data_IF_288269543092
#
_entry.id   IF_288269543092
#
_cell.length_a   1.000
_cell.length_b   1.000
_cell.length_c   1.000
_cell.angle_alpha   90.00
_cell.angle_beta   90.00
_cell.angle_gamma   90.00
#
_symmetry.space_group_name_H-M   'P 1'
#
loop_
_entity.id
_entity.type
_entity.pdbx_description
1 polymer ?
2 non-polymer ?
3 non-polymer ?
4 non-polymer ?
5 water ?
#
# COMPACT_ATOMS: atom_id res chain seq x y z
N UNK A 6 16.22 -28.55 12.68
CA UNK A 6 16.43 -29.86 12.04
C UNK A 6 15.56 -30.04 10.79
N UNK A 7 14.27 -29.63 10.87
CA UNK A 7 13.33 -29.68 9.75
C UNK A 7 12.46 -28.41 9.72
N UNK A 8 11.82 -28.15 8.56
CA UNK A 8 10.96 -26.99 8.36
C UNK A 8 9.57 -27.23 8.92
N UNK A 9 8.87 -26.17 9.41
CA UNK A 9 7.47 -26.36 9.89
C UNK A 9 6.55 -26.71 8.71
N UNK A 10 5.32 -27.19 8.99
CA UNK A 10 4.35 -27.53 7.94
C UNK A 10 3.99 -26.28 7.11
N UNK A 11 3.84 -26.47 5.77
CA UNK A 11 3.54 -25.44 4.76
C UNK A 11 4.73 -24.54 4.41
N UNK A 12 5.95 -24.93 4.84
CA UNK A 12 7.21 -24.26 4.53
C UNK A 12 7.97 -25.15 3.52
N UNK A 13 8.80 -24.55 2.67
CA UNK A 13 9.53 -25.25 1.62
C UNK A 13 11.01 -25.29 2.00
N UNK A 14 11.61 -26.51 2.01
CA UNK A 14 13.02 -26.62 2.30
C UNK A 14 13.80 -26.45 1.00
N UNK A 15 14.87 -25.67 1.07
CA UNK A 15 15.77 -25.47 -0.04
C UNK A 15 17.15 -25.11 0.49
N UNK A 16 18.17 -25.93 0.16
CA UNK A 16 19.58 -25.70 0.50
C UNK A 16 19.78 -25.25 1.97
N UNK A 17 19.25 -26.05 2.92
CA UNK A 17 19.33 -25.86 4.38
C UNK A 17 18.57 -24.62 4.92
N UNK A 18 17.68 -24.05 4.10
CA UNK A 18 16.79 -22.97 4.51
C UNK A 18 15.33 -23.40 4.34
N UNK A 19 14.44 -22.81 5.16
CA UNK A 19 12.98 -23.05 5.13
C UNK A 19 12.34 -21.75 4.69
N UNK A 20 11.40 -21.80 3.73
CA UNK A 20 10.73 -20.62 3.19
C UNK A 20 9.23 -20.74 3.27
N UNK A 21 8.56 -19.62 3.55
CA UNK A 21 7.12 -19.54 3.56
C UNK A 21 6.77 -18.42 2.60
N UNK A 22 5.90 -18.74 1.63
CA UNK A 22 5.46 -17.82 0.59
C UNK A 22 4.03 -17.33 0.89
N UNK A 23 3.87 -16.02 1.22
CA UNK A 23 2.54 -15.48 1.48
C UNK A 23 1.66 -15.53 0.26
N UNK A 24 0.34 -15.51 0.46
CA UNK A 24 -0.63 -15.48 -0.64
C UNK A 24 -1.53 -14.28 -0.42
N UNK A 25 -1.02 -13.31 0.34
CA UNK A 25 -1.69 -12.07 0.72
C UNK A 25 -0.64 -11.01 0.85
N UNK A 26 -1.07 -9.76 0.88
CA UNK A 26 -0.15 -8.63 0.95
C UNK A 26 -0.08 -7.88 2.27
N UNK A 27 1.08 -7.28 2.55
CA UNK A 27 1.34 -6.46 3.72
C UNK A 27 2.34 -5.37 3.35
N UNK A 28 2.27 -4.25 4.08
CA UNK A 28 3.25 -3.17 4.03
C UNK A 28 4.57 -3.83 4.52
N UNK A 29 5.73 -3.33 4.06
CA UNK A 29 7.02 -3.96 4.41
C UNK A 29 7.21 -4.17 5.93
N UNK A 30 6.94 -3.14 6.75
CA UNK A 30 7.11 -3.26 8.22
C UNK A 30 6.23 -4.35 8.84
N UNK A 31 5.02 -4.55 8.28
CA UNK A 31 4.09 -5.55 8.78
C UNK A 31 4.51 -6.94 8.34
N UNK A 32 5.09 -7.05 7.13
CA UNK A 32 5.62 -8.32 6.62
C UNK A 32 6.85 -8.73 7.46
N UNK A 33 7.69 -7.76 7.78
CA UNK A 33 8.88 -7.92 8.62
C UNK A 33 8.50 -8.46 10.00
N UNK A 34 7.48 -7.87 10.63
CA UNK A 34 6.98 -8.31 11.95
C UNK A 34 6.33 -9.70 11.84
N UNK A 35 5.64 -9.99 10.71
CA UNK A 35 5.03 -11.30 10.53
C UNK A 35 6.13 -12.38 10.59
N UNK A 36 7.24 -12.15 9.86
CA UNK A 36 8.35 -13.12 9.82
C UNK A 36 9.00 -13.31 11.19
N UNK A 37 9.07 -12.24 11.99
CA UNK A 37 9.68 -12.31 13.33
C UNK A 37 8.83 -13.13 14.31
N UNK A 38 7.48 -13.02 14.23
CA UNK A 38 6.51 -13.79 15.02
C UNK A 38 6.70 -15.30 14.81
N UNK A 39 7.09 -15.68 13.58
CA UNK A 39 7.34 -17.06 13.12
C UNK A 39 8.77 -17.51 13.39
N UNK A 40 9.57 -16.68 14.13
CA UNK A 40 11.00 -16.92 14.45
C UNK A 40 11.84 -16.99 13.16
N UNK A 41 11.39 -16.28 12.13
CA UNK A 41 12.00 -16.20 10.80
C UNK A 41 12.36 -14.72 10.50
N UNK A 42 12.74 -14.40 9.25
CA UNK A 42 13.07 -13.06 8.82
C UNK A 42 12.65 -13.00 7.37
N UNK A 43 12.41 -11.80 6.83
CA UNK A 43 12.11 -11.62 5.41
C UNK A 43 13.29 -12.21 4.60
N UNK A 44 13.00 -12.94 3.49
CA UNK A 44 14.00 -13.69 2.71
C UNK A 44 15.27 -12.83 2.45
N UNK A 45 16.44 -13.43 2.66
CA UNK A 45 17.74 -12.79 2.42
C UNK A 45 18.37 -13.64 1.31
N UNK A 46 18.60 -13.03 0.13
CA UNK A 46 19.07 -13.72 -1.08
C UNK A 46 20.59 -13.57 -1.21
N UNK A 47 21.35 -14.69 -1.19
CA UNK A 47 22.82 -14.59 -1.22
C UNK A 47 23.47 -15.31 -2.41
N UNK A 48 22.67 -15.79 -3.37
CA UNK A 48 23.21 -16.50 -4.55
C UNK A 48 22.21 -16.52 -5.71
N UNK A 49 22.72 -16.80 -6.92
CA UNK A 49 21.94 -16.93 -8.15
C UNK A 49 20.94 -18.11 -8.01
N UNK A 50 21.37 -19.24 -7.43
CA UNK A 50 20.51 -20.41 -7.24
C UNK A 50 19.36 -20.14 -6.29
N UNK A 51 19.61 -19.36 -5.22
CA UNK A 51 18.56 -19.01 -4.25
C UNK A 51 17.59 -18.04 -4.92
N UNK A 52 18.11 -17.08 -5.70
CA UNK A 52 17.29 -16.13 -6.45
C UNK A 52 16.34 -16.92 -7.37
N UNK A 53 16.89 -17.90 -8.15
CA UNK A 53 16.13 -18.72 -9.09
C UNK A 53 15.02 -19.46 -8.36
N UNK A 54 15.36 -20.09 -7.22
CA UNK A 54 14.40 -20.83 -6.38
C UNK A 54 13.23 -19.92 -5.94
N UNK A 55 13.53 -18.74 -5.36
CA UNK A 55 12.49 -17.81 -4.88
C UNK A 55 11.56 -17.41 -6.05
N UNK A 56 12.17 -17.00 -7.19
CA UNK A 56 11.52 -16.56 -8.43
C UNK A 56 10.55 -17.62 -8.97
N UNK A 57 10.96 -18.91 -8.92
CA UNK A 57 10.14 -20.04 -9.37
C UNK A 57 8.86 -20.18 -8.52
N UNK A 58 8.99 -19.93 -7.20
CA UNK A 58 7.89 -20.07 -6.27
C UNK A 58 6.94 -18.88 -6.22
N UNK A 59 7.45 -17.66 -6.44
CA UNK A 59 6.57 -16.50 -6.38
C UNK A 59 5.90 -16.20 -7.72
N UNK A 60 6.56 -16.57 -8.80
CA UNK A 60 6.10 -16.24 -10.14
C UNK A 60 6.26 -14.76 -10.46
N UNK A 61 5.54 -14.25 -11.49
CA UNK A 61 5.71 -12.81 -11.86
C UNK A 61 4.95 -11.83 -10.96
N UNK A 62 5.26 -11.82 -9.65
CA UNK A 62 4.49 -11.04 -8.67
C UNK A 62 5.43 -10.18 -7.82
N UNK A 63 5.08 -8.87 -7.58
CA UNK A 63 5.87 -7.99 -6.69
C UNK A 63 5.82 -8.56 -5.30
N UNK A 64 6.99 -8.84 -4.72
CA UNK A 64 7.12 -9.53 -3.44
C UNK A 64 8.24 -8.94 -2.63
N UNK A 65 7.95 -8.56 -1.37
CA UNK A 65 8.98 -7.97 -0.50
C UNK A 65 10.05 -8.99 -0.11
N UNK A 66 11.28 -8.50 0.10
CA UNK A 66 12.41 -9.30 0.60
C UNK A 66 13.00 -8.53 1.80
N UNK A 67 13.96 -9.13 2.50
CA UNK A 67 14.54 -8.50 3.68
C UNK A 67 15.70 -7.55 3.42
N UNK A 68 15.51 -6.56 2.54
CA UNK A 68 16.53 -5.59 2.15
C UNK A 68 15.87 -4.19 2.15
N UNK A 69 16.55 -3.22 2.79
CA UNK A 69 16.00 -1.86 2.94
C UNK A 69 17.10 -0.87 3.22
N UNK A 70 16.81 0.44 2.98
CA UNK A 70 17.76 1.49 3.32
C UNK A 70 17.07 2.56 4.17
N UNK A 71 16.12 2.11 5.02
CA UNK A 71 15.39 3.01 5.92
C UNK A 71 16.27 3.77 6.91
N UNK A 72 17.40 3.19 7.32
CA UNK A 72 18.34 3.79 8.30
C UNK A 72 19.60 4.40 7.68
N UNK A 73 19.63 4.44 6.36
CA UNK A 73 20.76 5.01 5.64
C UNK A 73 21.21 4.10 4.53
N UNK A 74 22.27 3.31 4.77
CA UNK A 74 22.75 2.42 3.72
C UNK A 74 21.86 1.17 3.56
N UNK A 75 21.94 0.52 2.39
CA UNK A 75 21.24 -0.76 2.15
C UNK A 75 21.67 -1.79 3.22
N UNK A 76 20.69 -2.45 3.85
CA UNK A 76 20.97 -3.48 4.85
C UNK A 76 20.06 -4.65 4.67
N UNK A 77 20.59 -5.88 4.90
CA UNK A 77 19.79 -7.11 4.92
C UNK A 77 19.31 -7.23 6.38
N UNK A 78 18.05 -7.62 6.62
CA UNK A 78 17.44 -7.72 7.98
C UNK A 78 18.20 -8.63 8.98
N UNK A 79 18.94 -9.62 8.48
CA UNK A 79 19.71 -10.50 9.38
C UNK A 79 21.22 -10.11 9.53
N UNK A 80 21.58 -8.90 9.12
CA UNK A 80 22.97 -8.44 9.23
C UNK A 80 23.91 -8.89 8.11
N UNK A 81 23.44 -9.74 7.15
CA UNK A 81 24.27 -10.18 6.00
C UNK A 81 24.80 -8.91 5.34
N UNK A 82 26.11 -8.83 5.07
CA UNK A 82 26.67 -7.60 4.51
C UNK A 82 26.16 -7.36 3.07
N UNK A 83 25.71 -6.12 2.78
CA UNK A 83 25.16 -5.80 1.44
C UNK A 83 26.25 -5.63 0.38
N UNK A 84 27.23 -4.75 0.66
CA UNK A 84 28.29 -4.40 -0.28
C UNK A 84 29.03 -5.59 -0.86
N UNK A 85 29.33 -6.58 -0.03
CA UNK A 85 30.05 -7.78 -0.43
C UNK A 85 29.09 -8.94 -0.83
N UNK A 86 27.79 -8.71 -0.68
CA UNK A 86 26.79 -9.72 -0.99
C UNK A 86 26.29 -9.70 -2.42
N UNK A 87 25.36 -10.62 -2.70
CA UNK A 87 24.70 -10.81 -3.98
C UNK A 87 23.76 -9.63 -4.27
N UNK A 88 23.74 -9.17 -5.52
CA UNK A 88 22.87 -8.09 -5.94
C UNK A 88 22.23 -8.47 -7.25
N UNK A 89 20.95 -8.13 -7.44
CA UNK A 89 20.22 -8.46 -8.67
C UNK A 89 19.18 -7.39 -8.98
N UNK A 90 19.61 -6.12 -9.01
CA UNK A 90 18.67 -5.02 -9.26
C UNK A 90 18.19 -5.00 -10.71
N UNK A 91 16.95 -4.55 -10.92
CA UNK A 91 16.44 -4.32 -12.27
C UNK A 91 17.27 -3.15 -12.88
N UNK A 92 17.44 -3.06 -14.22
CA UNK A 92 18.16 -1.89 -14.77
C UNK A 92 17.53 -0.57 -14.29
N UNK A 93 18.37 0.47 -14.02
CA UNK A 93 17.98 1.80 -13.54
C UNK A 93 17.46 1.76 -12.09
N UNK A 94 17.61 0.62 -11.40
CA UNK A 94 17.25 0.55 -9.98
C UNK A 94 18.52 0.28 -9.15
N UNK A 95 18.55 0.61 -7.85
CA UNK A 95 17.52 1.36 -7.10
C UNK A 95 17.58 2.84 -7.48
N UNK A 96 16.48 3.56 -7.38
CA UNK A 96 16.52 4.97 -7.78
C UNK A 96 15.94 5.94 -6.74
N UNK A 97 15.46 5.43 -5.59
CA UNK A 97 14.86 6.24 -4.51
C UNK A 97 13.84 7.26 -5.05
N UNK A 98 12.96 6.82 -5.94
CA UNK A 98 12.00 7.69 -6.62
C UNK A 98 11.06 8.41 -5.63
N UNK A 99 10.91 9.76 -5.78
CA UNK A 99 9.99 10.57 -4.98
C UNK A 99 8.69 10.84 -5.76
N UNK A 100 8.73 10.64 -7.09
CA UNK A 100 7.65 10.98 -8.01
C UNK A 100 6.29 10.33 -7.79
N UNK A 101 6.21 9.28 -6.94
CA UNK A 101 4.93 8.62 -6.58
C UNK A 101 4.03 9.60 -5.80
N UNK A 102 4.64 10.68 -5.28
CA UNK A 102 3.93 11.70 -4.50
C UNK A 102 3.37 11.21 -3.18
N UNK A 103 3.86 10.08 -2.64
CA UNK A 103 3.35 9.53 -1.38
C UNK A 103 4.11 9.98 -0.13
N UNK A 104 5.21 10.68 -0.33
CA UNK A 104 6.05 11.16 0.75
C UNK A 104 7.29 10.31 0.85
N UNK A 105 8.45 10.96 0.90
CA UNK A 105 9.72 10.23 0.94
C UNK A 105 10.13 9.64 -0.40
N UNK A 106 11.28 8.96 -0.41
CA UNK A 106 11.78 8.29 -1.61
C UNK A 106 11.24 6.86 -1.67
N UNK A 107 12.13 5.88 -1.80
CA UNK A 107 11.74 4.45 -1.86
C UNK A 107 12.79 3.71 -1.09
N UNK A 108 12.40 3.02 0.00
CA UNK A 108 13.39 2.45 0.90
C UNK A 108 13.37 0.93 1.09
N UNK A 109 12.42 0.20 0.45
CA UNK A 109 12.24 -1.24 0.65
C UNK A 109 12.40 -2.02 -0.64
N UNK A 110 13.16 -3.12 -0.62
CA UNK A 110 13.36 -3.86 -1.84
C UNK A 110 12.35 -4.98 -2.03
N UNK A 111 11.93 -5.19 -3.29
CA UNK A 111 11.03 -6.26 -3.65
C UNK A 111 11.48 -6.91 -4.97
N UNK A 112 11.15 -8.18 -5.16
CA UNK A 112 11.33 -8.84 -6.43
C UNK A 112 10.27 -8.21 -7.33
N UNK A 113 10.61 -7.95 -8.61
CA UNK A 113 9.62 -7.48 -9.59
C UNK A 113 9.08 -8.71 -10.36
N UNK A 114 8.23 -8.47 -11.37
CA UNK A 114 7.62 -9.52 -12.19
C UNK A 114 8.63 -10.36 -12.97
N UNK A 115 9.91 -9.90 -13.12
CA UNK A 115 10.94 -10.67 -13.81
C UNK A 115 11.98 -11.21 -12.81
N UNK A 116 11.71 -11.06 -11.53
CA UNK A 116 12.60 -11.49 -10.46
C UNK A 116 13.63 -10.47 -10.03
N UNK A 117 14.04 -9.57 -10.94
CA UNK A 117 15.03 -8.55 -10.59
C UNK A 117 14.46 -7.55 -9.60
N UNK A 118 15.33 -6.91 -8.82
CA UNK A 118 14.88 -6.08 -7.70
C UNK A 118 14.59 -4.62 -8.00
N UNK A 119 13.65 -4.07 -7.24
CA UNK A 119 13.26 -2.67 -7.28
C UNK A 119 13.15 -2.15 -5.85
N UNK A 120 13.45 -0.86 -5.63
CA UNK A 120 13.22 -0.23 -4.32
C UNK A 120 11.86 0.47 -4.47
N UNK A 121 10.98 0.32 -3.48
CA UNK A 121 9.64 0.91 -3.53
C UNK A 121 9.28 1.46 -2.16
N UNK A 122 8.12 2.12 -2.12
CA UNK A 122 7.56 2.74 -0.94
C UNK A 122 7.23 1.61 0.04
N UNK A 123 7.79 1.69 1.24
CA UNK A 123 7.63 0.67 2.26
C UNK A 123 6.15 0.39 2.67
N UNK A 124 5.28 1.41 2.56
CA UNK A 124 3.86 1.24 2.89
C UNK A 124 3.06 0.48 1.80
N UNK A 125 3.59 0.23 0.60
CA UNK A 125 2.78 -0.51 -0.39
C UNK A 125 2.52 -1.96 0.06
N UNK A 126 1.30 -2.47 -0.12
CA UNK A 126 1.05 -3.88 0.24
C UNK A 126 1.53 -4.78 -0.89
N UNK A 127 2.46 -5.70 -0.57
CA UNK A 127 2.92 -6.70 -1.51
C UNK A 127 2.98 -8.00 -0.77
N UNK A 128 3.00 -9.09 -1.53
CA UNK A 128 3.22 -10.42 -1.00
C UNK A 128 4.67 -10.41 -0.46
N UNK A 129 5.03 -11.39 0.39
CA UNK A 129 6.37 -11.41 0.98
C UNK A 129 6.80 -12.86 1.16
N UNK A 130 8.08 -13.08 1.50
CA UNK A 130 8.62 -14.43 1.75
C UNK A 130 9.34 -14.42 3.11
N UNK A 131 9.07 -15.42 3.97
CA UNK A 131 9.80 -15.61 5.24
C UNK A 131 10.84 -16.69 5.01
N UNK A 132 11.93 -16.60 5.75
CA UNK A 132 13.01 -17.57 5.66
C UNK A 132 13.60 -17.82 7.04
N UNK A 133 13.95 -19.07 7.31
CA UNK A 133 14.65 -19.45 8.53
C UNK A 133 15.76 -20.45 8.11
N UNK A 134 16.89 -20.45 8.83
CA UNK A 134 18.01 -21.34 8.49
C UNK A 134 18.00 -22.56 9.38
N UNK A 135 18.29 -23.74 8.80
CA UNK A 135 18.39 -24.96 9.58
C UNK A 135 19.79 -25.07 10.19
N UNK B 7 -13.96 30.53 11.02
CA UNK B 7 -12.94 30.34 9.99
C UNK B 7 -12.46 28.92 9.97
N UNK B 8 -12.07 28.44 8.77
CA UNK B 8 -11.45 27.12 8.61
C UNK B 8 -10.05 27.22 9.24
N UNK B 9 -9.43 26.12 9.71
CA UNK B 9 -8.05 26.24 10.24
C UNK B 9 -7.08 26.65 9.14
N UNK B 10 -5.88 27.17 9.51
CA UNK B 10 -4.87 27.54 8.51
C UNK B 10 -4.44 26.30 7.69
N UNK B 11 -4.22 26.48 6.36
CA UNK B 11 -3.88 25.45 5.36
C UNK B 11 -5.09 24.62 4.92
N UNK B 12 -6.32 25.01 5.35
CA UNK B 12 -7.56 24.33 4.94
C UNK B 12 -8.26 25.24 3.93
N UNK B 13 -9.03 24.64 3.00
CA UNK B 13 -9.73 25.40 1.97
C UNK B 13 -11.22 25.42 2.33
N UNK B 14 -11.81 26.62 2.34
CA UNK B 14 -13.24 26.76 2.60
C UNK B 14 -13.99 26.59 1.28
N UNK B 15 -15.06 25.79 1.30
CA UNK B 15 -15.95 25.61 0.14
C UNK B 15 -17.34 25.26 0.59
N UNK B 16 -18.30 26.17 0.32
CA UNK B 16 -19.71 25.96 0.61
C UNK B 16 -19.95 25.41 2.04
N UNK B 17 -19.52 26.17 3.06
CA UNK B 17 -19.67 25.88 4.50
C UNK B 17 -18.87 24.62 5.01
N UNK B 18 -17.99 24.07 4.18
CA UNK B 18 -17.08 22.99 4.58
C UNK B 18 -15.61 23.46 4.49
N UNK B 19 -14.73 22.82 5.27
CA UNK B 19 -13.27 23.08 5.31
C UNK B 19 -12.63 21.82 4.83
N UNK B 20 -11.67 21.92 3.90
CA UNK B 20 -11.04 20.72 3.33
C UNK B 20 -9.55 20.82 3.46
N UNK B 21 -8.90 19.69 3.72
CA UNK B 21 -7.46 19.61 3.79
C UNK B 21 -7.04 18.55 2.81
N UNK B 22 -6.15 18.92 1.88
CA UNK B 22 -5.67 18.01 0.84
C UNK B 22 -4.26 17.56 1.15
N UNK B 23 -4.07 16.25 1.41
CA UNK B 23 -2.75 15.71 1.67
C UNK B 23 -1.87 15.79 0.43
N UNK B 24 -0.56 15.82 0.66
CA UNK B 24 0.42 15.77 -0.39
C UNK B 24 1.31 14.54 -0.12
N UNK B 25 0.79 13.56 0.66
CA UNK B 25 1.49 12.30 1.00
C UNK B 25 0.44 11.20 1.04
N UNK B 26 0.88 9.96 1.08
CA UNK B 26 -0.08 8.86 1.05
C UNK B 26 -0.19 8.06 2.32
N UNK B 27 -1.36 7.44 2.52
CA UNK B 27 -1.66 6.58 3.65
C UNK B 27 -2.64 5.49 3.24
N UNK B 28 -2.60 4.35 3.96
CA UNK B 28 -3.59 3.29 3.83
C UNK B 28 -4.91 3.93 4.33
N UNK B 29 -6.06 3.51 3.80
CA UNK B 29 -7.37 4.10 4.15
C UNK B 29 -7.60 4.23 5.67
N UNK B 30 -7.39 3.15 6.45
CA UNK B 30 -7.62 3.26 7.91
C UNK B 30 -6.68 4.30 8.57
N UNK B 31 -5.45 4.46 8.01
CA UNK B 31 -4.49 5.43 8.55
C UNK B 31 -4.95 6.87 8.24
N UNK B 32 -5.47 7.09 7.01
CA UNK B 32 -6.03 8.38 6.55
C UNK B 32 -7.29 8.74 7.38
N UNK B 33 -8.12 7.75 7.63
CA UNK B 33 -9.35 7.86 8.41
C UNK B 33 -8.96 8.33 9.85
N UNK B 34 -7.95 7.71 10.45
CA UNK B 34 -7.45 8.09 11.78
C UNK B 34 -6.88 9.51 11.79
N UNK B 35 -6.12 9.85 10.72
CA UNK B 35 -5.55 11.20 10.62
C UNK B 35 -6.68 12.24 10.62
N UNK B 36 -7.74 12.04 9.82
CA UNK B 36 -8.84 13.01 9.75
C UNK B 36 -9.57 13.19 11.11
N UNK B 37 -9.84 12.09 11.83
CA UNK B 37 -10.52 12.13 13.14
C UNK B 37 -9.69 12.89 14.18
N UNK B 38 -8.34 12.73 14.15
CA UNK B 38 -7.39 13.43 15.01
C UNK B 38 -7.62 14.96 14.86
N UNK B 39 -7.99 15.41 13.65
CA UNK B 39 -8.26 16.84 13.31
C UNK B 39 -9.73 17.23 13.51
N UNK B 40 -10.55 16.37 14.17
CA UNK B 40 -12.00 16.58 14.40
C UNK B 40 -12.71 16.74 13.03
N UNK B 41 -12.24 15.98 12.04
CA UNK B 41 -12.71 15.96 10.66
C UNK B 41 -13.00 14.54 10.26
N UNK B 42 -13.29 14.33 8.99
CA UNK B 42 -13.56 12.99 8.50
C UNK B 42 -13.10 12.96 7.06
N UNK B 43 -12.80 11.77 6.55
CA UNK B 43 -12.44 11.61 5.13
C UNK B 43 -13.60 12.21 4.29
N UNK B 44 -13.26 12.92 3.21
CA UNK B 44 -14.24 13.70 2.42
C UNK B 44 -15.51 12.87 2.05
N UNK B 45 -16.68 13.50 2.21
CA UNK B 45 -17.97 12.89 1.88
C UNK B 45 -18.50 13.77 0.76
N UNK B 46 -18.68 13.21 -0.43
CA UNK B 46 -19.10 13.94 -1.62
C UNK B 46 -20.60 13.74 -1.82
N UNK B 47 -21.39 14.83 -1.76
CA UNK B 47 -22.86 14.73 -1.86
C UNK B 47 -23.50 15.51 -3.03
N UNK B 48 -22.69 16.15 -3.87
CA UNK B 48 -23.21 16.87 -5.03
C UNK B 48 -22.15 16.93 -6.11
N UNK B 49 -22.60 17.25 -7.32
CA UNK B 49 -21.75 17.43 -8.48
C UNK B 49 -20.79 18.62 -8.26
N UNK B 50 -21.25 19.72 -7.61
CA UNK B 50 -20.40 20.90 -7.33
C UNK B 50 -19.24 20.56 -6.37
N UNK B 51 -19.53 19.76 -5.32
CA UNK B 51 -18.50 19.33 -4.37
C UNK B 51 -17.49 18.41 -5.05
N UNK B 52 -17.99 17.53 -5.94
CA UNK B 52 -17.16 16.59 -6.70
C UNK B 52 -16.15 17.39 -7.58
N UNK B 53 -16.66 18.38 -8.34
CA UNK B 53 -15.88 19.29 -9.21
C UNK B 53 -14.82 20.06 -8.38
N UNK B 54 -15.22 20.56 -7.19
CA UNK B 54 -14.32 21.28 -6.27
C UNK B 54 -13.12 20.40 -5.80
N UNK B 55 -13.40 19.17 -5.35
CA UNK B 55 -12.37 18.23 -4.88
C UNK B 55 -11.41 17.90 -6.04
N UNK B 56 -11.99 17.54 -7.21
CA UNK B 56 -11.30 17.20 -8.46
C UNK B 56 -10.26 18.25 -8.82
N UNK B 57 -10.66 19.55 -8.77
CA UNK B 57 -9.81 20.68 -9.08
C UNK B 57 -8.57 20.75 -8.18
N UNK B 58 -8.74 20.47 -6.87
CA UNK B 58 -7.64 20.52 -5.91
C UNK B 58 -6.76 19.29 -5.94
N UNK B 59 -7.31 18.09 -6.22
CA UNK B 59 -6.47 16.89 -6.20
C UNK B 59 -5.75 16.66 -7.54
N UNK B 60 -6.40 17.05 -8.64
CA UNK B 60 -5.85 16.79 -9.96
C UNK B 60 -5.99 15.32 -10.31
N UNK B 61 -5.21 14.83 -11.30
CA UNK B 61 -5.37 13.42 -11.74
C UNK B 61 -4.64 12.43 -10.84
N UNK B 62 -4.99 12.39 -9.55
CA UNK B 62 -4.28 11.58 -8.56
C UNK B 62 -5.28 10.70 -7.79
N UNK B 63 -4.95 9.39 -7.62
CA UNK B 63 -5.76 8.44 -6.84
C UNK B 63 -5.76 8.93 -5.40
N UNK B 64 -6.95 9.26 -4.90
CA UNK B 64 -7.12 9.88 -3.58
C UNK B 64 -8.29 9.28 -2.82
N UNK B 65 -8.05 8.83 -1.59
CA UNK B 65 -9.11 8.24 -0.74
C UNK B 65 -10.21 9.23 -0.39
N UNK B 66 -11.45 8.73 -0.30
CA UNK B 66 -12.62 9.46 0.18
C UNK B 66 -13.23 8.67 1.36
N UNK B 67 -14.21 9.25 2.06
CA UNK B 67 -14.83 8.61 3.21
C UNK B 67 -15.95 7.65 2.86
N UNK B 68 -15.68 6.70 1.93
CA UNK B 68 -16.72 5.75 1.43
C UNK B 68 -16.11 4.34 1.43
N UNK B 69 -16.83 3.36 2.02
CA UNK B 69 -16.26 2.02 2.17
C UNK B 69 -17.36 0.99 2.34
N UNK B 70 -17.02 -0.28 2.14
CA UNK B 70 -18.01 -1.35 2.35
C UNK B 70 -17.37 -2.46 3.22
N UNK B 71 -16.45 -2.05 4.10
CA UNK B 71 -15.75 -2.98 5.00
C UNK B 71 -16.65 -3.79 5.95
N UNK B 72 -17.84 -3.27 6.31
CA UNK B 72 -18.81 -3.87 7.24
C UNK B 72 -20.04 -4.41 6.55
N UNK B 73 -20.03 -4.44 5.22
CA UNK B 73 -21.15 -4.93 4.46
C UNK B 73 -21.56 -4.02 3.33
N UNK B 74 -22.61 -3.21 3.53
CA UNK B 74 -23.03 -2.34 2.42
C UNK B 74 -22.15 -1.09 2.35
N UNK B 75 -22.24 -0.34 1.24
CA UNK B 75 -21.51 0.93 1.10
C UNK B 75 -22.01 1.90 2.15
N UNK B 76 -21.08 2.56 2.85
CA UNK B 76 -21.38 3.54 3.89
C UNK B 76 -20.47 4.74 3.79
N UNK B 77 -21.02 5.96 4.00
CA UNK B 77 -20.13 7.14 4.07
C UNK B 77 -19.71 7.23 5.56
N UNK B 78 -18.47 7.69 5.85
CA UNK B 78 -17.91 7.71 7.24
C UNK B 78 -18.69 8.53 8.26
N UNK B 79 -19.44 9.54 7.82
CA UNK B 79 -20.21 10.41 8.71
C UNK B 79 -21.69 9.98 8.86
N UNK B 80 -22.06 8.82 8.30
CA UNK B 80 -23.42 8.32 8.36
C UNK B 80 -24.35 8.81 7.26
N UNK B 81 -23.86 9.65 6.31
CA UNK B 81 -24.66 10.12 5.16
C UNK B 81 -25.15 8.89 4.38
N UNK B 82 -26.43 8.87 4.01
CA UNK B 82 -26.97 7.71 3.30
C UNK B 82 -26.35 7.55 1.91
N UNK B 83 -25.88 6.34 1.59
CA UNK B 83 -25.27 6.09 0.29
C UNK B 83 -26.31 5.95 -0.83
N UNK B 84 -27.29 5.04 -0.65
CA UNK B 84 -28.28 4.72 -1.67
C UNK B 84 -28.99 5.94 -2.29
N UNK B 85 -29.41 6.87 -1.45
CA UNK B 85 -30.13 8.08 -1.87
C UNK B 85 -29.19 9.25 -2.23
N UNK B 86 -27.89 9.06 -2.04
CA UNK B 86 -26.90 10.09 -2.31
C UNK B 86 -26.26 10.08 -3.68
N UNK B 87 -25.44 11.12 -3.94
CA UNK B 87 -24.64 11.30 -5.15
C UNK B 87 -23.67 10.13 -5.31
N UNK B 88 -23.51 9.65 -6.54
CA UNK B 88 -22.56 8.57 -6.85
C UNK B 88 -21.86 8.98 -8.15
N UNK B 89 -20.56 8.69 -8.27
CA UNK B 89 -19.83 9.05 -9.49
C UNK B 89 -18.80 7.97 -9.81
N UNK B 90 -19.25 6.69 -9.82
CA UNK B 90 -18.36 5.56 -10.06
C UNK B 90 -17.85 5.55 -11.51
N UNK B 91 -16.62 5.05 -11.70
CA UNK B 91 -16.05 4.81 -13.02
C UNK B 91 -16.90 3.69 -13.66
N UNK B 92 -17.01 3.60 -15.01
CA UNK B 92 -17.74 2.46 -15.58
C UNK B 92 -17.10 1.14 -15.16
N UNK B 93 -17.94 0.11 -14.91
CA UNK B 93 -17.50 -1.22 -14.47
C UNK B 93 -17.03 -1.24 -13.00
N UNK B 94 -17.28 -0.13 -12.28
CA UNK B 94 -16.95 -0.03 -10.84
C UNK B 94 -18.23 0.26 -10.03
N UNK B 95 -18.32 -0.14 -8.73
CA UNK B 95 -17.34 -0.95 -7.96
C UNK B 95 -17.39 -2.41 -8.40
N UNK B 96 -16.25 -3.13 -8.30
CA UNK B 96 -16.21 -4.54 -8.76
C UNK B 96 -15.70 -5.52 -7.72
N UNK B 97 -15.29 -5.05 -6.52
CA UNK B 97 -14.77 -5.91 -5.44
C UNK B 97 -13.74 -6.91 -5.97
N UNK B 98 -12.75 -6.41 -6.72
CA UNK B 98 -11.76 -7.26 -7.39
C UNK B 98 -10.88 -8.03 -6.38
N UNK B 99 -10.74 -9.33 -6.58
CA UNK B 99 -9.91 -10.20 -5.74
C UNK B 99 -8.56 -10.47 -6.42
N UNK B 100 -8.54 -10.24 -7.75
CA UNK B 100 -7.42 -10.55 -8.65
C UNK B 100 -6.06 -9.94 -8.34
N UNK B 101 -6.03 -8.93 -7.44
CA UNK B 101 -4.81 -8.29 -6.97
C UNK B 101 -3.93 -9.28 -6.17
N UNK B 102 -4.55 -10.34 -5.64
CA UNK B 102 -3.85 -11.35 -4.84
C UNK B 102 -3.37 -10.88 -3.49
N UNK B 103 -3.80 -9.71 -3.02
CA UNK B 103 -3.37 -9.15 -1.71
C UNK B 103 -4.22 -9.60 -0.52
N UNK B 104 -5.30 -10.33 -0.78
CA UNK B 104 -6.20 -10.75 0.29
C UNK B 104 -7.48 -9.96 0.25
N UNK B 105 -8.60 -10.66 0.15
CA UNK B 105 -9.91 -10.04 0.10
C UNK B 105 -10.24 -9.40 -1.23
N UNK B 106 -11.37 -8.69 -1.29
CA UNK B 106 -11.80 -7.96 -2.46
C UNK B 106 -11.25 -6.55 -2.43
N UNK B 107 -12.13 -5.57 -2.59
CA UNK B 107 -11.79 -4.13 -2.60
C UNK B 107 -12.89 -3.42 -1.86
N UNK B 108 -12.54 -2.78 -0.71
CA UNK B 108 -13.56 -2.22 0.16
C UNK B 108 -13.53 -0.72 0.37
N UNK B 109 -12.58 -0.02 -0.24
CA UNK B 109 -12.38 1.41 -0.04
C UNK B 109 -12.46 2.20 -1.32
N UNK B 110 -13.22 3.31 -1.32
CA UNK B 110 -13.39 4.10 -2.54
C UNK B 110 -12.42 5.26 -2.58
N UNK B 111 -11.96 5.56 -3.80
CA UNK B 111 -11.08 6.69 -4.07
C UNK B 111 -11.46 7.34 -5.39
N UNK B 112 -11.11 8.64 -5.55
CA UNK B 112 -11.23 9.32 -6.83
C UNK B 112 -10.10 8.73 -7.68
N UNK B 113 -10.35 8.58 -8.99
CA UNK B 113 -9.32 8.13 -9.93
C UNK B 113 -8.78 9.34 -10.68
N UNK B 114 -7.89 9.12 -11.70
CA UNK B 114 -7.25 10.19 -12.48
C UNK B 114 -8.23 11.10 -13.24
N UNK B 115 -9.50 10.66 -13.43
CA UNK B 115 -10.51 11.47 -14.12
C UNK B 115 -11.65 11.95 -13.17
N UNK B 116 -11.43 11.82 -11.85
CA UNK B 116 -12.42 12.18 -10.83
C UNK B 116 -13.42 11.10 -10.46
N UNK B 117 -13.73 10.17 -11.41
CA UNK B 117 -14.70 9.09 -11.15
C UNK B 117 -14.17 8.08 -10.13
N UNK B 118 -15.06 7.41 -9.38
CA UNK B 118 -14.64 6.58 -8.27
C UNK B 118 -14.35 5.11 -8.62
N UNK B 119 -13.41 4.54 -7.87
CA UNK B 119 -13.06 3.12 -7.94
C UNK B 119 -13.02 2.55 -6.52
N UNK B 120 -13.32 1.26 -6.36
CA UNK B 120 -13.14 0.59 -5.07
C UNK B 120 -11.76 -0.09 -5.19
N UNK B 121 -10.93 0.01 -4.17
CA UNK B 121 -9.59 -0.57 -4.20
C UNK B 121 -9.26 -1.14 -2.81
N UNK B 122 -8.11 -1.80 -2.70
CA UNK B 122 -7.59 -2.42 -1.49
C UNK B 122 -7.32 -1.34 -0.48
N UNK B 123 -7.91 -1.46 0.71
CA UNK B 123 -7.82 -0.45 1.77
C UNK B 123 -6.39 -0.19 2.25
N UNK B 124 -5.55 -1.21 2.22
CA UNK B 124 -4.16 -1.02 2.65
C UNK B 124 -3.28 -0.26 1.61
N UNK B 125 -3.78 0.02 0.38
CA UNK B 125 -2.97 0.80 -0.59
C UNK B 125 -2.75 2.24 -0.12
N UNK B 126 -1.47 2.72 -0.16
CA UNK B 126 -1.22 4.11 0.23
C UNK B 126 -1.64 5.06 -0.88
N UNK B 127 -2.59 5.93 -0.57
CA UNK B 127 -3.02 6.94 -1.52
C UNK B 127 -3.10 8.25 -0.77
N UNK B 128 -3.07 9.36 -1.51
CA UNK B 128 -3.31 10.68 -0.91
C UNK B 128 -4.78 10.67 -0.43
N UNK B 129 -5.17 11.61 0.44
CA UNK B 129 -6.55 11.65 0.95
C UNK B 129 -6.98 13.09 1.15
N UNK B 130 -8.27 13.28 1.44
CA UNK B 130 -8.88 14.59 1.72
C UNK B 130 -9.64 14.51 3.07
N UNK B 131 -9.39 15.45 4.01
CA UNK B 131 -10.17 15.54 5.25
C UNK B 131 -11.23 16.63 4.99
N UNK B 132 -12.36 16.56 5.70
CA UNK B 132 -13.43 17.54 5.58
C UNK B 132 -14.03 17.81 6.93
N UNK B 133 -14.34 19.06 7.23
CA UNK B 133 -15.04 19.41 8.45
C UNK B 133 -16.15 20.41 8.06
N UNK B 134 -17.31 20.37 8.72
CA UNK B 134 -18.41 21.29 8.40
C UNK B 134 -18.39 22.44 9.37
N UNK B 135 -18.42 23.68 8.86
CA UNK B 135 -18.47 24.91 9.65
C UNK B 135 -19.83 25.01 10.35
#
# INVERSE_FOLDING_TARGET
>A
MGSERTCCPVNWVEHERSCYWFSRSGKAWADADNYCRLEDAHLVVVTSWEEQKFVQHHIGPVNTWMGLHDQNGPWKWVDGTDYETGFKNWRPEQPDDWYGHGLGGGEDCAHFTDDGRWNDDVCQRPYRWVCETELDKASQEPPLL
>B
MGSERTCCPVNWVEHERSCYWFSRSGKAWADADNYCRLEDAHLVVVTSWEEQKFVQHHIGPVNTWMGLHDQNGPWKWVDGTDYETGFKNWRPEQPDDWYGHGLGGGEDCAHFTDDGRWNDDVCQRPYRWVCETELDKASQEPPLL
#
